data_IF_558247993185
#
_entry.id   IF_558247993185
#
_cell.length_a   1.000
_cell.length_b   1.000
_cell.length_c   1.000
_cell.angle_alpha   90.00
_cell.angle_beta   90.00
_cell.angle_gamma   90.00
#
_symmetry.space_group_name_H-M   'P 1'
#
loop_
_entity.id
_entity.type
_entity.pdbx_description
1 polymer ?
#
# COMPACT_ATOMS: atom_id res chain seq x y z
N UNK A 1 -13.85 5.34 -18.91
CA UNK A 1 -12.94 6.26 -17.80
C UNK A 1 -12.83 5.16 -16.26
N UNK A 2 -14.24 5.51 -15.45
CA UNK A 2 -13.71 4.64 -14.41
C UNK A 2 -13.93 3.04 -14.46
N UNK A 3 -14.61 2.92 -15.35
CA UNK A 3 -14.25 0.97 -15.46
C UNK A 3 -12.80 0.64 -15.79
N UNK A 4 -12.23 1.62 -16.54
CA UNK A 4 -11.29 1.08 -17.00
C UNK A 4 -9.82 1.04 -15.28
N UNK A 5 -10.31 2.54 -14.47
CA UNK A 5 -9.71 2.07 -13.28
C UNK A 5 -9.94 1.49 -12.21
N UNK A 6 -11.17 0.48 -12.44
CA UNK A 6 -11.14 -0.22 -11.86
C UNK A 6 -11.18 -1.82 -12.08
N UNK A 7 -10.47 -1.70 -13.23
CA UNK A 7 -9.66 -3.40 -13.88
C UNK A 7 -8.49 -2.77 -13.46
N UNK A 8 -7.88 -2.32 -13.92
CA UNK A 8 -6.74 -1.76 -13.40
C UNK A 8 -6.14 -1.98 -11.98
N UNK A 9 -7.22 -1.53 -10.95
CA UNK A 9 -7.40 -2.03 -9.71
C UNK A 9 -7.01 -3.05 -8.99
N UNK A 10 -7.99 -3.78 -9.87
CA UNK A 10 -8.57 -5.19 -9.76
C UNK A 10 -7.42 -6.00 -10.16
N UNK A 11 -6.04 -5.77 -11.57
CA UNK A 11 -4.83 -6.36 -11.08
C UNK A 11 -3.83 -6.30 -10.33
N UNK A 12 -3.92 -4.49 -9.84
CA UNK A 12 -3.24 -4.34 -9.38
C UNK A 12 -3.16 -4.67 -7.69
N UNK A 13 -4.53 -5.33 -7.17
CA UNK A 13 -4.76 -5.78 -5.66
C UNK A 13 -3.30 -6.93 -6.07
N UNK A 14 -3.75 -7.94 -7.03
CA UNK A 14 -2.37 -9.47 -6.88
C UNK A 14 -1.28 -8.96 -7.20
N UNK A 15 -0.46 -7.60 -7.91
CA UNK A 15 0.80 -7.08 -7.84
C UNK A 15 0.96 -6.71 -6.45
N UNK A 16 0.09 -6.04 -5.30
CA UNK A 16 0.72 -5.79 -4.06
C UNK A 16 0.77 -7.04 -3.29
N UNK A 17 -0.70 -7.71 -3.31
CA UNK A 17 -0.25 -9.27 -2.75
C UNK A 17 0.92 -9.93 -2.44
N UNK A 18 1.20 -10.09 -4.16
CA UNK A 18 2.85 -11.04 -4.16
C UNK A 18 3.75 -9.91 -3.94
N UNK A 19 3.86 -8.59 -3.90
CA UNK A 19 4.80 -7.77 -3.03
C UNK A 19 4.73 -8.66 -1.82
N UNK A 20 3.91 -8.05 -0.81
CA UNK A 20 3.62 -8.49 0.71
C UNK A 20 3.85 -10.01 0.76
N UNK A 21 3.92 -10.76 -0.06
CA UNK A 21 4.07 -12.56 0.57
C UNK A 21 5.82 -12.38 -0.04
N UNK A 22 5.88 -11.84 -1.15
CA UNK A 22 7.48 -11.83 -1.60
C UNK A 22 8.34 -11.07 -0.06
N UNK A 23 8.24 -9.94 0.36
CA UNK A 23 8.58 -9.85 1.29
C UNK A 23 8.66 -10.44 2.83
N UNK A 24 7.10 -10.52 3.01
CA UNK A 24 6.89 -11.86 4.21
C UNK A 24 7.99 -12.85 4.50
N UNK A 25 8.11 -13.60 3.11
CA UNK A 25 8.73 -14.97 2.53
C UNK A 25 10.68 -14.44 3.21
N UNK A 26 10.82 -13.65 2.44
CA UNK A 26 11.93 -13.33 2.82
C UNK A 26 12.79 -12.79 4.34
N UNK A 27 11.32 -12.11 5.05
CA UNK A 27 11.83 -11.87 6.49
C UNK A 27 11.93 -12.76 7.47
N UNK A 28 10.99 -13.77 7.31
CA UNK A 28 10.54 -15.12 7.73
C UNK A 28 11.96 -15.84 7.87
N UNK A 29 12.80 -15.94 6.48
CA UNK A 29 14.06 -16.46 5.69
C UNK A 29 15.36 -16.04 6.81
N UNK A 30 15.27 -14.61 6.72
CA UNK A 30 16.52 -14.08 7.37
C UNK A 30 15.58 -12.58 7.73
N UNK A 31 15.52 -12.54 9.44
CA UNK A 31 14.84 -11.01 10.52
C UNK A 31 15.60 -10.15 9.97
N UNK A 32 16.90 -9.84 9.63
CA UNK A 32 17.67 -8.73 9.17
C UNK A 32 16.77 -8.23 8.16
N UNK A 33 16.26 -8.56 7.25
CA UNK A 33 15.90 -8.35 5.52
C UNK A 33 14.40 -6.94 6.55
N UNK A 34 13.95 -7.73 7.58
CA UNK A 34 13.14 -6.11 7.96
C UNK A 34 13.60 -4.99 8.28
N UNK A 35 14.79 -4.78 8.70
CA UNK A 35 15.51 -3.67 8.74
C UNK A 35 15.85 -3.01 7.28
N UNK A 36 16.15 -3.79 5.79
CA UNK A 36 16.30 -3.31 4.44
C UNK A 36 14.55 -3.07 4.48
N UNK A 37 13.35 -3.81 4.36
CA UNK A 37 12.35 -2.79 3.95
C UNK A 37 11.93 -1.29 4.80
N UNK A 38 12.34 -1.50 6.18
CA UNK A 38 12.14 -0.35 6.70
C UNK A 38 12.91 0.82 6.28
N UNK A 39 14.32 0.15 6.25
CA UNK A 39 15.41 1.63 5.85
C UNK A 39 14.80 1.87 4.14
N UNK A 40 14.60 1.05 3.39
CA UNK A 40 13.65 1.48 1.65
C UNK A 40 12.76 2.25 2.08
N UNK A 41 11.76 2.07 2.86
CA UNK A 41 10.56 2.59 2.86
C UNK A 41 10.77 4.14 3.57
N UNK A 42 11.60 4.18 4.49
CA UNK A 42 11.72 5.59 5.47
C UNK A 42 12.75 6.59 4.17
N UNK A 43 13.79 5.63 3.09
CA UNK A 43 14.14 6.61 1.91
C UNK A 43 13.03 6.93 1.21
N UNK A 44 12.04 6.17 0.76
CA UNK A 44 11.12 6.31 -0.31
C UNK A 44 10.14 7.20 -0.36
N UNK A 45 9.52 7.00 1.55
CA UNK A 45 8.31 7.92 1.61
C UNK A 45 8.19 9.14 1.05
N UNK A 46 9.31 9.91 1.51
CA UNK A 46 9.57 11.21 1.63
C UNK A 46 9.36 11.68 0.21
N UNK A 47 10.02 10.89 -1.07
CA UNK A 47 10.04 11.06 -2.55
C UNK A 47 8.65 11.16 -3.24
N UNK A 48 7.77 10.10 -2.88
CA UNK A 48 6.32 9.69 -3.35
C UNK A 48 5.44 11.09 -2.46
N UNK A 49 5.51 11.67 -1.70
CA UNK A 49 4.99 12.10 -1.26
C UNK A 49 5.56 13.83 -1.27
N UNK A 50 6.84 13.85 -1.56
CA UNK A 50 7.07 14.90 -2.71
C UNK A 50 6.79 15.12 -3.92
N UNK A 51 6.41 13.90 -4.77
CA UNK A 51 6.15 13.58 -5.85
C UNK A 51 4.59 14.07 -5.83
N UNK A 52 3.63 14.13 -5.22
CA UNK A 52 2.21 14.41 -5.21
C UNK A 52 2.28 15.40 -4.84
N UNK A 53 2.69 16.57 -3.83
CA UNK A 53 2.75 17.42 -3.48
C UNK A 53 3.48 18.72 -4.51
N UNK A 54 4.29 18.23 -5.72
CA UNK A 54 4.99 18.40 -6.82
C UNK A 54 3.48 18.79 -7.90
N UNK A 55 2.95 17.54 -7.92
CA UNK A 55 1.73 17.15 -8.67
C UNK A 55 0.62 18.40 -8.42
N UNK A 56 0.58 18.69 -7.13
CA UNK A 56 -0.79 19.29 -7.15
C UNK A 56 -0.04 20.81 -7.23
N UNK A 57 0.97 21.22 -6.71
CA UNK A 57 1.56 22.27 -6.67
C UNK A 57 1.76 23.23 -8.24
N UNK A 58 2.02 22.18 -8.89
CA UNK A 58 2.13 22.37 -10.49
C UNK A 58 0.74 22.08 -11.39
N UNK A 59 -0.47 22.05 -11.17
CA UNK A 59 -1.54 21.76 -11.35
C UNK A 59 -2.11 23.07 -11.79
N UNK A 60 -2.39 23.46 -12.55
CA UNK A 60 -2.69 24.79 -13.03
C UNK A 60 -4.44 25.09 -12.50
N UNK A 61 -5.04 24.31 -12.23
CA UNK A 61 -6.33 24.41 -10.92
C UNK A 61 -6.17 22.87 -10.87
N UNK A 62 -6.15 22.93 -9.35
CA UNK A 62 -6.31 21.96 -8.60
C UNK A 62 -7.98 21.55 -8.95
N UNK A 63 -9.01 20.72 -9.26
CA UNK A 63 -10.11 20.34 -8.50
C UNK A 63 -10.78 20.48 -7.43
N UNK A 64 -12.11 20.94 -7.27
CA UNK A 64 -12.60 21.86 -5.75
C UNK A 64 -12.83 20.39 -5.07
N UNK A 65 -13.02 19.22 -5.85
CA UNK A 65 -13.08 17.89 -4.95
C UNK A 65 -11.73 17.58 -4.70
N UNK A 66 -10.97 17.90 -4.45
CA UNK A 66 -9.83 17.34 -4.22
C UNK A 66 -9.44 18.33 -2.98
N UNK A 67 -9.21 17.80 -2.38
CA UNK A 67 -8.67 18.28 -0.55
C UNK A 67 -7.37 18.18 -0.75
N UNK A 68 -6.11 19.03 -1.04
CA UNK A 68 -4.24 18.43 -0.43
C UNK A 68 -3.97 17.20 0.16
N UNK A 69 -5.00 18.27 1.80
CA UNK A 69 -4.32 17.83 2.95
C UNK A 69 -4.92 15.93 2.86
N UNK A 70 -6.38 16.11 2.31
CA UNK A 70 -7.04 14.53 2.98
C UNK A 70 -5.57 13.69 1.40
N UNK A 71 -5.46 13.91 0.48
CA UNK A 71 -4.77 13.60 -0.22
C UNK A 71 -3.33 12.56 -0.07
N UNK A 72 -2.51 14.20 0.71
CA UNK A 72 -1.22 13.49 1.56
C UNK A 72 -1.42 12.85 2.81
N UNK A 73 -2.53 12.74 3.74
CA UNK A 73 -2.38 11.53 4.55
C UNK A 73 -3.04 10.15 4.10
N UNK A 74 -4.33 10.69 3.08
CA UNK A 74 -4.54 8.90 2.69
C UNK A 74 -3.05 8.60 2.23
N UNK A 75 -2.47 9.26 1.07
CA UNK A 75 -0.80 8.32 0.69
C UNK A 75 -0.06 8.01 1.59
N UNK A 76 0.15 9.19 2.45
CA UNK A 76 0.58 8.19 4.04
C UNK A 76 -0.40 7.01 4.66
N UNK A 77 -1.24 6.55 5.02
CA UNK A 77 -2.10 5.76 5.47
C UNK A 77 -1.52 4.71 4.90
N UNK A 78 -1.34 4.67 3.87
CA UNK A 78 -1.69 3.41 2.53
C UNK A 78 -0.02 2.91 2.78
N UNK A 79 0.92 3.90 3.03
CA UNK A 79 2.63 3.45 3.15
C UNK A 79 2.52 2.40 4.26
N UNK A 80 1.99 3.14 5.78
CA UNK A 80 2.23 2.43 7.07
C UNK A 80 1.46 1.42 7.20
N UNK A 81 0.13 1.27 6.09
CA UNK A 81 -0.64 0.04 6.92
C UNK A 81 0.49 -0.85 5.94
N UNK A 82 1.05 -0.88 4.79
CA UNK A 82 1.40 -2.12 4.12
C UNK A 82 2.53 -2.49 5.32
N UNK A 83 3.15 -1.66 5.75
CA UNK A 83 4.64 -2.09 6.71
C UNK A 83 4.09 -2.76 7.75
N UNK A 84 2.94 -2.97 8.84
CA UNK A 84 2.02 -3.59 9.43
C UNK A 84 1.85 -5.23 8.92
N UNK A 85 1.44 -5.34 7.82
CA UNK A 85 1.03 -6.42 7.42
C UNK A 85 2.62 -7.13 7.03
N UNK A 86 3.36 -6.88 6.70
CA UNK A 86 4.72 -7.21 6.83
C UNK A 86 5.57 -7.77 8.21
N UNK A 87 5.13 -6.70 9.14
CA UNK A 87 6.12 -6.93 10.06
C UNK A 87 5.72 -8.53 10.62
N UNK A 88 4.03 -8.78 10.55
CA UNK A 88 4.01 -9.96 11.05
C UNK A 88 4.84 -11.00 10.79
N UNK A 89 5.26 -11.24 9.98
CA UNK A 89 6.52 -12.29 9.62
C UNK A 89 7.71 -12.54 9.96
N UNK A 90 8.30 -11.18 10.97
CA UNK A 90 9.20 -11.90 12.08
C UNK A 90 9.10 -12.46 13.02
N UNK A 91 9.97 -13.88 12.57
CA UNK A 91 9.94 -14.89 13.57
C UNK A 91 8.52 -15.95 12.98
N UNK A 92 8.53 -15.77 11.48
CA UNK A 92 7.25 -17.00 10.93
C UNK A 92 8.17 -18.13 10.26
N UNK A 93 7.18 -19.14 10.36
CA UNK A 93 7.74 -19.81 9.85
C UNK A 93 7.76 -20.03 8.32
N UNK A 94 8.72 -20.40 7.29
CA UNK A 94 8.94 -19.60 5.83
C UNK A 94 8.01 -20.72 5.17
N UNK A 95 7.81 -21.87 5.79
CA UNK A 95 7.20 -23.75 4.85
C UNK A 95 5.83 -22.97 4.88
N UNK A 96 5.13 -22.01 6.29
CA UNK A 96 4.12 -21.76 6.44
C UNK A 96 3.59 -20.52 5.31
N UNK A 97 4.52 -19.92 5.82
CA UNK A 97 4.31 -18.67 4.48
C UNK A 97 3.98 -19.21 3.08
N UNK A 98 4.24 -19.77 2.25
CA UNK A 98 4.53 -20.59 0.80
C UNK A 98 2.63 -21.23 0.65
N UNK A 99 2.49 -20.99 1.57
CA UNK A 99 0.91 -21.84 1.69
C UNK A 99 -0.11 -20.48 2.38
N UNK A 100 0.25 -19.38 2.38
CA UNK A 100 -0.44 -17.97 3.49
C UNK A 100 -0.90 -17.70 2.15
N UNK A 101 -2.40 -17.77 1.61
CA UNK A 101 -2.97 -16.89 0.72
C UNK A 101 -3.58 -15.57 1.38
N UNK A 102 -3.19 -15.57 2.91
CA UNK A 102 -3.64 -13.66 3.81
C UNK A 102 -3.33 -12.74 2.76
N UNK A 103 -2.00 -12.63 2.02
CA UNK A 103 -1.59 -11.48 1.46
C UNK A 103 -2.68 -11.14 -0.03
N UNK A 104 -3.26 -11.87 -0.33
CA UNK A 104 -4.53 -11.50 -1.43
C UNK A 104 -6.08 -11.30 -0.42
N UNK A 105 -6.03 -12.08 0.48
CA UNK A 105 -7.09 -11.46 1.08
C UNK A 105 -7.36 -10.28 1.94
N UNK A 106 -6.01 -9.79 2.34
CA UNK A 106 -5.76 -8.77 2.92
C UNK A 106 -5.73 -7.87 1.75
N UNK A 107 -5.52 -7.60 0.84
CA UNK A 107 -5.44 -6.82 -0.56
C UNK A 107 -7.39 -6.48 -0.78
N UNK A 108 -8.18 -7.51 -0.92
CA UNK A 108 -9.41 -7.27 -0.51
C UNK A 108 -9.79 -6.54 0.22
N UNK A 109 -10.12 -6.93 1.39
CA UNK A 109 -10.21 -6.18 2.88
C UNK A 109 -10.20 -4.83 2.98
N UNK A 110 -8.38 -4.41 2.45
CA UNK A 110 -8.39 -3.00 1.86
C UNK A 110 -9.34 -2.41 0.96
N UNK A 111 -9.23 -3.05 -0.28
CA UNK A 111 -10.04 -2.04 -1.17
C UNK A 111 -11.86 -2.02 -0.92
N UNK A 112 -12.26 -3.34 0.43
CA UNK A 112 -13.51 -2.74 0.63
C UNK A 112 -13.78 -2.11 1.91
N UNK A 113 -12.92 -1.78 2.48
CA UNK A 113 -12.64 -0.61 3.20
C UNK A 113 -12.02 0.82 2.94
N UNK A 114 -11.33 0.93 2.21
CA UNK A 114 -11.38 2.30 1.04
C UNK A 114 -12.69 2.40 0.24
N UNK A 115 -13.77 1.47 -0.16
CA UNK A 115 -15.07 1.76 -0.82
C UNK A 115 -15.60 2.23 -0.05
N UNK A 116 -15.85 1.33 1.42
CA UNK A 116 -16.57 1.99 2.76
C UNK A 116 -16.86 3.18 2.59
N UNK A 117 -14.95 3.67 2.86
CA UNK A 117 -14.54 5.13 3.48
C UNK A 117 -15.13 6.64 2.45
N UNK A 118 -14.84 5.69 1.13
CA UNK A 118 -15.30 6.73 -0.07
C UNK A 118 -16.68 6.85 -0.38
N UNK A 119 -17.68 5.81 0.34
CA UNK A 119 -19.62 6.15 0.86
C UNK A 119 -19.96 6.98 1.66
N UNK A 120 -18.98 6.55 2.72
CA UNK A 120 -19.54 7.46 3.70
C UNK A 120 -19.32 8.96 3.63
N UNK A 121 -18.39 9.48 2.83
CA UNK A 121 -18.05 10.89 2.33
C UNK A 121 -19.37 11.48 0.99
N UNK A 122 -19.92 10.49 0.74
CA UNK A 122 -21.05 10.98 -0.17
C UNK A 122 -22.47 11.25 0.29
#
# INVERSE_FOLDING_TARGET
MQELIRRIGDDERRHMAWGTFTRRRHIAADESNWKVVTDTMEELLPHALTQIQWALDTMPEVPPEIDPTALMTYAGDRATRRLGAIESAVGADVAGIDLDYSPEKLEDVFGDEDSAALAAVR
#
